data_IF_210137543369
#
_entry.id   IF_210137543369
#
_cell.length_a   1.000
_cell.length_b   1.000
_cell.length_c   1.000
_cell.angle_alpha   90.00
_cell.angle_beta   90.00
_cell.angle_gamma   90.00
#
_symmetry.space_group_name_H-M   'P 1'
#
loop_
_entity.id
_entity.type
_entity.pdbx_description
1 polymer ?
#
# COMPACT_ATOMS: atom_id res chain seq x y z
N UNK A 1 14.00 1.48 3.68
CA UNK A 1 13.27 2.77 3.43
C UNK A 1 13.03 3.61 4.48
N UNK A 2 13.55 4.67 4.75
CA UNK A 2 13.21 5.69 5.70
C UNK A 2 12.08 5.97 5.83
N UNK A 3 11.47 6.86 7.21
CA UNK A 3 9.97 7.41 7.08
C UNK A 3 9.74 8.03 6.08
N UNK A 4 10.67 9.24 5.48
CA UNK A 4 10.34 10.46 4.57
C UNK A 4 10.25 9.91 3.29
N UNK A 5 10.91 8.56 3.17
CA UNK A 5 11.07 8.06 1.65
C UNK A 5 9.59 7.34 1.98
N UNK A 6 9.25 6.74 2.84
CA UNK A 6 7.89 6.06 2.95
C UNK A 6 6.60 7.09 2.60
N UNK A 7 6.26 8.11 3.46
CA UNK A 7 5.44 9.54 2.96
C UNK A 7 5.56 9.97 1.88
N UNK A 8 6.79 9.59 1.17
CA UNK A 8 6.87 10.08 -0.15
C UNK A 8 6.25 9.61 -1.27
N UNK A 9 6.89 8.16 -0.88
CA UNK A 9 6.58 7.05 -1.77
C UNK A 9 4.86 6.27 -1.65
N UNK A 10 4.13 6.55 -0.64
CA UNK A 10 2.65 6.68 -0.27
C UNK A 10 2.22 8.33 -1.67
N UNK A 11 2.65 9.35 -1.04
CA UNK A 11 2.54 10.63 -1.89
C UNK A 11 1.93 10.00 -3.34
N UNK A 12 3.92 10.04 -3.77
CA UNK A 12 3.68 9.40 -5.16
C UNK A 12 2.95 8.25 -5.95
N UNK A 13 2.84 7.16 -4.94
CA UNK A 13 1.53 6.13 -5.16
C UNK A 13 0.13 6.86 -5.48
N UNK A 14 -0.05 7.82 -4.57
CA UNK A 14 -1.44 8.56 -5.06
C UNK A 14 -1.66 9.37 -5.87
N UNK A 15 -0.80 10.06 -6.34
CA UNK A 15 -0.49 10.87 -7.51
C UNK A 15 -0.75 10.02 -8.84
N UNK A 16 0.14 8.80 -8.69
CA UNK A 16 -0.23 7.90 -10.18
C UNK A 16 -0.96 7.26 -10.25
N UNK A 17 -1.92 7.07 -9.03
CA UNK A 17 -3.31 6.07 -8.97
C UNK A 17 -4.43 7.19 -9.08
N UNK A 18 -4.05 8.42 -9.23
CA UNK A 18 -5.16 9.31 -9.66
C UNK A 18 -5.12 9.87 -11.06
N UNK A 19 -3.58 9.78 -11.57
CA UNK A 19 -3.44 10.03 -12.81
C UNK A 19 -3.83 9.01 -14.15
N UNK A 20 -4.02 7.64 -13.41
CA UNK A 20 -4.30 6.64 -13.79
C UNK A 20 -5.92 5.88 -13.68
N UNK A 21 -6.47 6.44 -12.91
CA UNK A 21 -7.69 6.40 -12.26
C UNK A 21 -8.91 5.96 -13.58
N UNK A 22 -9.05 6.83 -14.48
CA UNK A 22 -9.90 6.35 -15.60
C UNK A 22 -9.15 5.37 -16.66
N UNK A 23 -7.86 5.16 -16.69
CA UNK A 23 -6.96 3.83 -17.31
C UNK A 23 -7.61 2.36 -16.87
N UNK A 24 -7.29 2.62 -15.19
CA UNK A 24 -7.63 1.65 -14.88
C UNK A 24 -8.89 1.18 -14.34
N UNK A 25 -9.99 1.81 -14.44
CA UNK A 25 -10.93 1.78 -14.67
C UNK A 25 -11.61 1.30 -15.85
N UNK A 26 -11.09 2.05 -16.88
CA UNK A 26 -11.45 0.98 -18.57
C UNK A 26 -10.65 -0.45 -18.43
N UNK A 27 -10.09 -0.82 -18.17
CA UNK A 27 -9.14 -2.27 -18.14
C UNK A 27 -9.87 -2.90 -16.92
N UNK A 28 -10.71 -2.33 -16.42
CA UNK A 28 -11.20 -3.64 -14.86
C UNK A 28 -12.50 -3.73 -15.89
N UNK A 29 -13.13 -2.34 -16.68
CA UNK A 29 -14.57 -2.73 -17.23
C UNK A 29 -14.84 -3.94 -18.46
N UNK A 30 -13.25 -3.91 -18.86
CA UNK A 30 -13.41 -5.29 -19.84
C UNK A 30 -13.59 -7.13 -19.23
N UNK A 31 -13.15 -6.92 -18.16
CA UNK A 31 -13.05 -8.16 -17.49
C UNK A 31 -13.51 -8.06 -16.34
N UNK A 32 -13.99 -7.00 -15.40
CA UNK A 32 -14.69 -7.25 -14.16
C UNK A 32 -15.98 -5.64 -14.03
N UNK A 33 -15.71 -5.52 -12.86
CA UNK A 33 -16.80 -4.24 -12.35
C UNK A 33 -16.51 -2.82 -13.15
N UNK A 34 -15.45 -2.77 -13.62
CA UNK A 34 -15.20 -1.58 -13.50
C UNK A 34 -15.13 -0.58 -12.58
N UNK A 35 -14.99 -0.35 -11.55
CA UNK A 35 -14.90 0.11 -10.22
C UNK A 35 -13.27 0.38 -9.79
N UNK A 36 -12.01 -0.34 -10.45
CA UNK A 36 -10.78 -0.42 -9.75
C UNK A 36 -10.18 0.88 -9.49
N UNK A 37 -10.07 1.51 -10.56
CA UNK A 37 -9.47 3.05 -10.30
C UNK A 37 -10.15 3.77 -9.57
N UNK A 38 -11.32 3.97 -9.59
CA UNK A 38 -12.45 4.69 -9.16
C UNK A 38 -12.03 4.29 -7.27
N UNK A 39 -11.84 3.10 -7.15
CA UNK A 39 -11.70 2.41 -5.62
C UNK A 39 -10.13 2.84 -5.68
N UNK A 40 -9.06 2.59 -6.09
CA UNK A 40 -7.73 2.94 -5.72
C UNK A 40 -7.62 4.40 -5.74
N UNK A 41 -7.88 5.48 -6.54
CA UNK A 41 -8.06 6.85 -6.23
C UNK A 41 -9.07 7.35 -4.95
N UNK A 42 -10.14 6.67 -4.56
CA UNK A 42 -10.64 6.87 -2.98
C UNK A 42 -9.72 6.58 -2.52
N UNK A 43 -9.02 5.04 -1.92
CA UNK A 43 -8.39 4.99 -0.72
C UNK A 43 -7.00 5.40 -0.77
N UNK A 44 -6.42 6.30 -2.06
CA UNK A 44 -5.01 6.42 -1.76
C UNK A 44 -5.30 8.26 -1.70
N UNK A 45 -6.14 8.71 -1.78
CA UNK A 45 -6.95 10.11 -1.50
C UNK A 45 -7.18 9.63 -0.18
N UNK A 46 -7.76 8.91 0.37
CA UNK A 46 -7.67 8.76 2.07
C UNK A 46 -6.33 8.91 2.89
N UNK A 47 -5.93 7.97 2.16
CA UNK A 47 -3.91 7.43 2.70
C UNK A 47 -3.04 9.05 2.71
N UNK A 48 -3.37 9.79 1.36
CA UNK A 48 -2.89 11.32 1.54
C UNK A 48 -3.67 12.23 2.86
N UNK A 49 -4.70 12.13 3.11
CA UNK A 49 -5.53 12.81 4.08
C UNK A 49 -5.06 12.58 5.70
N UNK A 50 -4.78 11.03 5.54
CA UNK A 50 -4.51 10.66 6.88
C UNK A 50 -2.64 11.29 7.18
N UNK A 51 -2.34 11.19 5.57
CA UNK A 51 -0.62 11.45 5.73
C UNK A 51 -1.00 13.40 6.46
N UNK A 52 -1.47 14.22 5.78
CA UNK A 52 -1.59 15.51 5.95
C UNK A 52 -2.21 15.69 7.56
N UNK A 53 -3.04 14.38 7.84
CA UNK A 53 -3.49 14.68 9.41
C UNK A 53 -2.00 14.37 10.37
N UNK A 54 -0.85 14.10 9.72
CA UNK A 54 0.16 13.62 10.58
C UNK A 54 1.58 14.44 10.48
N UNK A 55 1.76 15.22 10.96
CA UNK A 55 2.95 16.18 11.06
C UNK A 55 3.87 14.88 11.09
N UNK A 56 4.47 14.51 9.57
CA UNK A 56 5.53 13.70 9.34
C UNK A 56 6.92 13.91 10.52
N UNK A 57 7.29 13.27 11.40
CA UNK A 57 8.26 14.53 12.06
C UNK A 57 9.76 13.62 11.74
N UNK A 58 10.23 15.15 10.91
CA UNK A 58 11.44 14.81 10.22
C UNK A 58 12.31 14.06 11.06
N UNK A 59 12.42 13.68 12.36
CA UNK A 59 13.77 13.11 12.78
C UNK A 59 13.60 11.88 13.22
N UNK A 60 12.43 10.61 13.01
CA UNK A 60 12.22 9.65 13.75
C UNK A 60 12.58 9.02 12.08
N UNK A 61 13.77 8.32 11.90
CA UNK A 61 13.93 7.26 10.91
C UNK A 61 14.23 5.62 11.26
N UNK A 62 13.73 5.38 12.74
CA UNK A 62 13.55 3.90 13.17
C UNK A 62 12.42 3.30 12.23
N UNK A 63 12.61 1.73 11.96
CA UNK A 63 12.17 0.70 11.46
C UNK A 63 10.40 0.91 12.20
N UNK A 64 9.97 1.24 13.46
CA UNK A 64 8.94 0.99 14.24
C UNK A 64 8.17 2.52 13.40
N UNK A 65 8.67 3.21 13.40
CA UNK A 65 8.15 4.62 12.53
C UNK A 65 7.64 4.22 10.76
N UNK A 66 8.23 3.41 10.03
CA UNK A 66 7.70 3.23 9.06
C UNK A 66 6.95 2.30 9.02
N UNK A 67 7.57 1.17 9.82
CA UNK A 67 6.23 -0.04 10.00
C UNK A 67 5.05 0.81 10.67
N UNK A 68 4.73 1.86 11.23
CA UNK A 68 3.47 2.47 11.75
C UNK A 68 3.25 3.11 10.66
N UNK A 69 3.45 3.79 10.58
CA UNK A 69 3.32 4.17 9.27
C UNK A 69 2.10 3.22 7.93
N UNK A 70 3.25 2.51 7.56
CA UNK A 70 3.00 1.77 6.21
C UNK A 70 1.53 0.54 6.77
N UNK A 71 1.48 0.62 8.40
CA UNK A 71 0.26 0.09 9.02
C UNK A 71 -0.96 0.73 8.76
N UNK A 72 -0.87 1.85 8.99
CA UNK A 72 -2.25 2.92 8.93
C UNK A 72 -2.23 3.30 7.50
N UNK A 73 -1.22 3.41 6.64
CA UNK A 73 -1.75 3.06 5.57
C UNK A 73 -2.65 1.82 4.91
N UNK A 74 -2.32 0.61 5.67
CA UNK A 74 -3.21 -0.59 5.38
C UNK A 74 -4.05 -0.77 5.56
N UNK A 75 -4.42 0.12 7.06
CA UNK A 75 -6.00 -0.42 7.84
C UNK A 75 -6.54 1.05 7.12
N UNK A 76 -5.81 1.77 6.11
CA UNK A 76 -6.98 3.07 5.54
C UNK A 76 -7.60 2.32 4.15
N UNK A 77 -6.35 1.61 3.43
CA UNK A 77 -7.40 1.06 2.33
C UNK A 77 -8.12 0.21 2.66
N UNK A 78 -8.30 -0.95 3.48
CA UNK A 78 -9.53 -2.06 4.02
C UNK A 78 -10.32 -1.38 3.98
N UNK A 79 -10.75 -0.27 4.57
CA UNK A 79 -11.87 0.94 4.91
C UNK A 79 -12.00 1.62 4.36
N UNK A 80 -11.46 1.97 3.23
CA UNK A 80 -11.84 3.12 1.97
C UNK A 80 -11.91 2.35 0.76
N UNK A 81 -11.37 1.27 0.40
CA UNK A 81 -11.12 0.22 -1.11
C UNK A 81 -11.89 -0.71 -0.77
N UNK A 82 -13.26 -0.54 -1.64
CA UNK A 82 -14.42 -1.55 -2.31
C UNK A 82 -13.53 -2.85 -2.41
N UNK A 83 -14.44 -3.99 -2.94
CA UNK A 83 -13.97 -4.93 -3.94
C UNK A 83 -12.59 -6.03 -3.32
N UNK A 84 -12.20 -6.63 -4.27
CA UNK A 84 -11.05 -7.32 -3.71
C UNK A 84 -9.70 -6.82 -3.21
N UNK A 85 -9.65 -5.77 -3.74
CA UNK A 85 -8.58 -5.08 -3.71
C UNK A 85 -8.05 -4.09 -2.43
N UNK A 86 -9.06 -3.93 -1.76
CA UNK A 86 -8.78 -3.52 -0.37
C UNK A 86 -8.02 -4.55 0.55
N UNK A 87 -8.90 -5.40 0.43
CA UNK A 87 -8.08 -6.11 1.66
C UNK A 87 -6.42 -6.96 1.05
N UNK A 88 -6.62 -6.91 -0.41
CA UNK A 88 -5.48 -7.58 -0.32
C UNK A 88 -4.31 -5.94 -0.61
N UNK A 89 -4.43 -5.06 -0.86
CA UNK A 89 -3.29 -4.27 -1.00
C UNK A 89 -3.36 -3.81 0.47
N UNK A 90 -4.21 -3.65 1.24
CA UNK A 90 -4.56 -3.63 2.98
C UNK A 90 -3.49 -4.42 3.41
N UNK A 91 -3.52 -5.39 3.12
CA UNK A 91 -2.51 -7.02 3.54
C UNK A 91 -1.06 -6.81 3.15
N UNK A 92 -1.03 -6.10 1.97
CA UNK A 92 0.44 -6.29 1.55
C UNK A 92 1.02 -5.05 2.53
N UNK A 93 0.42 -3.85 3.04
CA UNK A 93 1.31 -2.77 3.57
C UNK A 93 1.39 -3.11 4.77
N UNK A 94 0.38 -3.80 5.64
CA UNK A 94 0.22 -4.99 7.21
C UNK A 94 1.24 -6.04 6.69
N UNK A 95 1.70 -6.74 6.44
CA UNK A 95 3.12 -7.58 5.86
C UNK A 95 4.37 -6.74 5.94
N UNK A 96 4.03 -5.72 5.14
CA UNK A 96 5.49 -5.03 4.70
C UNK A 96 5.83 -3.99 6.11
N UNK A 97 4.69 -3.75 7.22
CA UNK A 97 4.63 -2.99 8.01
C UNK A 97 5.67 -3.80 9.49
N UNK A 98 4.76 -5.21 9.47
CA UNK A 98 4.99 -5.72 10.53
C UNK A 98 7.00 -6.27 10.50
N UNK A 99 7.55 -6.70 8.71
CA UNK A 99 8.86 -6.90 8.62
C UNK A 99 10.01 -4.71 9.15
N UNK A 100 9.61 -4.08 8.97
CA UNK A 100 9.95 -2.77 9.11
C UNK A 100 9.73 -2.76 11.05
N UNK A 101 8.90 -2.65 11.59
CA UNK A 101 8.60 -2.68 13.18
C UNK A 101 9.58 -3.34 13.32
N UNK A 102 10.50 -4.86 13.13
CA UNK A 102 11.70 -5.36 13.93
C UNK A 102 12.60 -4.62 13.47
N UNK A 103 13.36 -4.07 12.46
CA UNK A 103 14.33 -3.13 11.79
C UNK A 103 14.82 -1.89 13.20
N UNK A 104 15.69 -2.00 13.78
CA UNK A 104 16.03 -0.75 14.71
C UNK A 104 16.38 0.50 13.42
N UNK A 105 17.31 0.39 12.41
CA UNK A 105 17.78 0.96 11.24
C UNK A 105 17.41 0.09 9.97
N UNK A 106 16.15 0.89 9.57
CA UNK A 106 16.09 -0.02 7.95
C UNK A 106 16.44 0.29 7.19
N UNK A 107 17.45 -0.93 6.57
CA UNK A 107 18.08 -1.21 5.24
C UNK A 107 17.28 -1.59 3.98
N UNK A 108 18.12 -1.66 3.10
CA UNK A 108 17.85 -2.29 1.48
C UNK A 108 17.03 -3.51 1.43
N UNK A 109 17.89 -4.36 2.62
CA UNK A 109 17.52 -5.72 2.76
C UNK A 109 16.62 -5.89 3.40
N UNK A 110 15.95 -4.56 4.54
CA UNK A 110 14.78 -4.80 4.69
C UNK A 110 13.44 -4.33 3.91
N UNK A 111 13.25 -3.60 3.18
CA UNK A 111 13.34 -3.47 2.03
C UNK A 111 12.31 -4.61 0.78
N UNK A 112 13.49 -4.85 0.75
CA UNK A 112 13.18 -6.59 -0.10
C UNK A 112 12.93 -7.42 0.65
N UNK A 113 12.73 -7.88 1.63
CA UNK A 113 11.95 -8.22 3.09
C UNK A 113 10.51 -8.26 3.10
N UNK A 114 10.27 -6.78 2.95
CA UNK A 114 9.37 -6.07 2.93
C UNK A 114 8.06 -6.52 1.95
N UNK A 115 8.94 -6.46 0.49
CA UNK A 115 8.25 -6.73 -0.13
C UNK A 115 7.96 -7.91 -0.87
N UNK A 116 8.47 -9.38 -0.46
CA UNK A 116 8.36 -10.79 -0.15
C UNK A 116 7.15 -10.48 0.57
N UNK A 117 7.17 -10.20 2.01
CA UNK A 117 6.39 -10.55 2.92
C UNK A 117 4.99 -9.96 2.31
N UNK A 118 5.01 -8.73 1.76
CA UNK A 118 3.79 -8.13 0.97
C UNK A 118 2.96 -9.06 -0.09
N UNK A 119 3.74 -9.37 -1.36
CA UNK A 119 3.44 -10.36 -2.16
C UNK A 119 2.70 -11.86 -1.28
N UNK A 120 3.76 -11.87 -0.61
CA UNK A 120 3.14 -13.49 0.04
C UNK A 120 1.97 -13.33 0.70
N UNK A 121 1.51 -11.95 1.43
CA UNK A 121 0.73 -12.04 2.12
C UNK A 121 -0.68 -11.88 1.43
N UNK A 122 -0.34 -11.15 0.05
CA UNK A 122 -1.23 -11.00 -1.28
C UNK A 122 -2.10 -12.26 -1.62
N UNK A 123 -0.73 -13.19 -1.98
CA UNK A 123 -1.13 -14.51 -2.05
C UNK A 123 -1.97 -15.68 -1.47
N UNK A 124 -1.90 -15.56 -0.07
CA UNK A 124 -2.12 -16.34 1.12
C UNK A 124 -3.63 -15.76 1.07
N UNK A 125 -3.87 -14.43 1.06
CA UNK A 125 -5.08 -14.13 1.22
C UNK A 125 -6.36 -14.50 0.20
N UNK A 126 -5.50 -14.16 -0.99
CA UNK A 126 -6.25 -14.56 -2.56
C UNK A 126 -6.41 -15.83 -2.76
N UNK A 127 -5.58 -16.33 -2.50
CA UNK A 127 -5.45 -18.04 -2.58
C UNK A 127 -5.02 -18.11 -3.92
N UNK A 128 -4.23 -17.32 -4.61
CA UNK A 128 -3.35 -17.21 -5.77
C UNK A 128 -1.96 -17.81 -6.01
N UNK A 129 -1.97 -18.31 -7.61
CA UNK A 129 -0.78 -18.31 -8.04
C UNK A 129 -0.16 -18.28 -9.07
N UNK A 130 1.04 -18.42 -9.42
CA UNK A 130 1.66 -17.65 -10.91
C UNK A 130 0.96 -18.16 -11.68
N UNK A 131 0.07 -16.87 -12.61
CA UNK A 131 -0.12 -17.59 -14.42
C UNK A 131 -1.95 -17.22 -13.87
N UNK A 132 -2.30 -16.96 -13.00
CA UNK A 132 -3.45 -16.86 -12.39
C UNK A 132 -4.27 -14.97 -13.18
N UNK A 133 -3.18 -14.42 -13.48
CA UNK A 133 -3.76 -12.84 -14.28
C UNK A 133 -4.25 -12.33 -12.90
N UNK A 134 -3.45 -12.14 -11.66
CA UNK A 134 -3.83 -11.14 -10.57
C UNK A 134 -2.59 -10.43 -10.73
N UNK A 135 -2.22 -8.71 -9.36
CA UNK A 135 -1.15 -8.96 -8.97
C UNK A 135 -0.14 -9.79 -8.90
#
# INVERSE_FOLDING_TARGET
>A
MNLRQADAWLRLSAERLHDQATTLTQLDQAIGDGDHGINMDRGFTAIVAMLDAQATPNGDSSGQAVGGLLRQAGQTLIRTVGGASGPLYGTALLRAAAVYARAEQPSVADTVAAMKAAADGVGSLGRSTTGEKTM
#
